data_IF_660041722064
#
_entry.id   IF_660041722064
#
_cell.length_a   1.000
_cell.length_b   1.000
_cell.length_c   1.000
_cell.angle_alpha   90.00
_cell.angle_beta   90.00
_cell.angle_gamma   90.00
#
_symmetry.space_group_name_H-M   'P 1'
#
loop_
_entity.id
_entity.type
_entity.pdbx_description
1 polymer ?
#
# COMPACT_ATOMS: atom_id res chain seq x y z
N UNK A 1 13.77 18.72 -87.27
CA UNK A 1 13.98 19.95 -86.16
C UNK A 1 12.10 19.57 -85.70
N UNK A 2 12.41 19.90 -84.62
CA UNK A 2 10.75 19.62 -83.65
C UNK A 2 10.17 20.37 -82.86
N UNK A 3 11.12 21.88 -83.14
CA UNK A 3 11.05 23.07 -82.21
C UNK A 3 9.48 23.18 -81.77
N UNK A 4 8.73 23.06 -82.56
CA UNK A 4 6.79 22.82 -82.26
C UNK A 4 6.06 21.97 -81.45
N UNK A 5 6.99 20.94 -81.28
CA UNK A 5 6.14 19.80 -80.50
C UNK A 5 6.01 20.08 -79.13
N UNK A 6 4.87 19.61 -78.31
CA UNK A 6 4.77 20.08 -76.79
C UNK A 6 5.42 19.13 -76.28
N UNK A 7 5.93 18.23 -76.27
CA UNK A 7 6.06 16.98 -75.66
C UNK A 7 7.67 17.69 -75.36
N UNK A 8 8.74 18.16 -76.26
CA UNK A 8 9.99 18.44 -76.02
C UNK A 8 10.26 19.58 -75.63
N UNK A 9 8.72 20.19 -75.50
CA UNK A 9 8.43 21.59 -74.74
C UNK A 9 8.53 22.05 -72.96
N UNK A 10 7.94 20.44 -72.88
CA UNK A 10 8.19 19.96 -71.38
C UNK A 10 9.64 19.40 -70.66
N UNK A 11 10.50 18.98 -71.85
CA UNK A 11 11.40 18.37 -71.32
C UNK A 11 12.99 19.48 -71.57
N UNK A 12 12.88 20.33 -72.37
CA UNK A 12 13.36 21.58 -71.96
C UNK A 12 13.18 22.71 -71.16
N UNK A 13 11.54 22.37 -70.55
CA UNK A 13 11.52 23.24 -69.40
C UNK A 13 12.08 22.75 -68.23
N UNK A 14 11.76 21.58 -67.93
CA UNK A 14 12.22 20.47 -67.12
C UNK A 14 13.79 20.90 -66.97
N UNK A 15 14.84 20.86 -67.84
CA UNK A 15 16.01 20.76 -68.64
C UNK A 15 16.29 22.00 -67.93
N UNK A 16 15.87 23.15 -68.17
CA UNK A 16 16.39 24.67 -67.38
C UNK A 16 15.88 24.69 -66.23
N UNK A 17 14.82 24.22 -65.87
CA UNK A 17 14.80 24.45 -64.00
C UNK A 17 16.03 23.40 -63.66
N UNK A 18 16.36 22.11 -63.77
CA UNK A 18 17.20 21.54 -63.53
C UNK A 18 18.40 22.13 -63.16
N UNK A 19 19.15 22.80 -64.57
CA UNK A 19 20.05 23.49 -64.56
C UNK A 19 20.21 24.85 -63.74
N UNK A 20 19.41 26.04 -63.73
CA UNK A 20 18.72 26.92 -63.05
C UNK A 20 18.94 26.63 -61.66
N UNK A 21 18.17 25.57 -60.85
CA UNK A 21 18.36 25.26 -59.31
C UNK A 21 19.81 24.78 -58.33
N UNK A 22 20.43 24.36 -59.79
CA UNK A 22 21.83 24.18 -59.59
C UNK A 22 22.75 24.91 -59.26
N UNK A 23 22.60 25.64 -60.24
CA UNK A 23 23.26 27.20 -60.31
C UNK A 23 22.83 28.17 -58.77
N UNK A 24 21.79 27.75 -58.43
CA UNK A 24 21.46 28.65 -56.82
C UNK A 24 21.95 27.73 -56.22
N UNK A 25 22.06 26.76 -56.04
CA UNK A 25 22.43 25.49 -54.80
C UNK A 25 23.73 26.21 -55.02
N UNK A 26 24.59 26.02 -55.94
CA UNK A 26 26.00 26.24 -55.84
C UNK A 26 26.80 27.87 -55.61
N UNK A 27 25.45 28.53 -55.43
CA UNK A 27 25.75 30.03 -55.01
C UNK A 27 24.88 30.18 -53.54
N UNK A 28 24.84 29.28 -52.31
CA UNK A 28 24.32 29.21 -51.22
C UNK A 28 22.51 30.02 -50.96
N UNK A 29 21.78 30.31 -52.31
CA UNK A 29 20.74 30.59 -52.42
C UNK A 29 19.54 29.66 -52.34
N UNK A 30 18.60 30.08 -51.50
CA UNK A 30 17.88 28.90 -51.05
C UNK A 30 16.16 28.66 -51.85
N UNK A 31 16.39 30.21 -52.53
CA UNK A 31 15.53 29.68 -53.86
C UNK A 31 15.31 28.61 -54.71
N UNK A 32 14.18 28.20 -54.84
CA UNK A 32 14.19 27.34 -56.20
C UNK A 32 13.10 27.55 -57.63
N UNK A 33 13.52 27.17 -58.59
CA UNK A 33 12.19 27.30 -59.60
C UNK A 33 11.97 26.06 -59.68
N UNK A 34 10.25 26.08 -60.22
CA UNK A 34 9.81 24.65 -59.91
C UNK A 34 8.64 25.26 -61.06
N UNK A 35 8.87 24.75 -62.74
CA UNK A 35 8.15 25.14 -63.47
C UNK A 35 6.56 24.28 -63.82
N UNK A 36 6.09 23.29 -62.85
CA UNK A 36 4.93 23.19 -63.08
C UNK A 36 4.16 24.25 -61.95
N UNK A 37 2.81 24.33 -62.68
CA UNK A 37 1.69 25.04 -62.22
C UNK A 37 1.86 24.89 -60.66
N UNK A 38 1.44 25.95 -59.91
CA UNK A 38 1.09 25.34 -58.10
C UNK A 38 0.01 24.69 -58.40
N UNK A 39 -0.99 24.49 -59.15
CA UNK A 39 -2.04 23.09 -59.21
C UNK A 39 -1.12 22.04 -59.41
N UNK A 40 -0.13 21.87 -60.63
CA UNK A 40 0.27 21.26 -60.65
C UNK A 40 1.58 20.37 -59.48
N UNK A 41 1.60 21.33 -58.80
CA UNK A 41 2.42 20.87 -57.69
C UNK A 41 1.55 20.62 -56.54
N UNK A 42 0.33 20.47 -56.49
CA UNK A 42 -0.43 20.58 -55.49
C UNK A 42 -0.37 21.08 -54.05
N UNK A 43 0.20 22.51 -54.56
CA UNK A 43 -0.03 23.73 -53.78
C UNK A 43 -1.34 24.91 -53.56
N UNK A 44 -1.87 24.55 -52.72
CA UNK A 44 -3.31 25.56 -52.11
C UNK A 44 -2.65 27.27 -52.45
N UNK A 45 -2.28 27.57 -53.63
CA UNK A 45 -1.55 28.77 -53.82
C UNK A 45 -2.32 29.81 -54.74
N UNK A 46 -2.78 30.96 -54.64
CA UNK A 46 -3.47 31.24 -56.02
C UNK A 46 -2.03 32.46 -56.49
N UNK A 47 -1.80 32.13 -58.02
CA UNK A 47 -1.01 33.16 -58.52
C UNK A 47 -1.03 34.55 -58.92
N UNK A 48 0.01 35.22 -58.92
CA UNK A 48 -0.25 36.98 -58.70
C UNK A 48 -0.03 36.85 -60.42
N UNK A 49 -0.75 37.73 -60.95
CA UNK A 49 -0.76 38.53 -62.24
C UNK A 49 0.40 39.25 -62.76
N UNK A 50 0.78 38.70 -63.80
CA UNK A 50 1.94 39.76 -64.32
C UNK A 50 1.90 41.33 -64.76
N UNK A 51 2.50 42.52 -64.00
CA UNK A 51 2.68 43.63 -63.90
C UNK A 51 2.82 44.08 -65.28
N UNK A 52 4.10 43.53 -66.17
CA UNK A 52 4.26 44.40 -67.24
C UNK A 52 5.27 46.16 -66.29
N UNK A 53 5.42 46.25 -67.13
CA UNK A 53 6.27 47.34 -67.24
C UNK A 53 5.63 48.87 -67.16
N UNK A 54 4.58 49.17 -67.66
CA UNK A 54 4.01 50.11 -67.41
C UNK A 54 3.30 50.47 -66.14
N UNK A 55 2.94 49.21 -65.60
CA UNK A 55 1.80 48.97 -64.53
C UNK A 55 3.05 49.09 -63.30
N UNK A 56 4.26 48.40 -63.43
CA UNK A 56 5.22 48.53 -62.57
C UNK A 56 6.25 50.18 -62.24
N UNK A 57 5.91 50.85 -63.18
CA UNK A 57 6.42 52.29 -63.60
C UNK A 57 5.52 52.84 -62.50
N UNK A 58 4.03 52.40 -63.15
CA UNK A 58 3.07 53.40 -61.98
C UNK A 58 2.71 53.44 -60.51
N UNK A 59 3.14 52.26 -59.90
CA UNK A 59 3.43 51.27 -58.54
C UNK A 59 4.48 52.27 -58.08
N UNK A 60 5.58 52.11 -58.71
CA UNK A 60 6.95 52.72 -58.17
C UNK A 60 6.73 54.37 -57.91
N UNK A 61 6.05 54.62 -58.58
CA UNK A 61 5.42 56.68 -58.47
C UNK A 61 4.67 56.68 -57.10
N UNK A 62 3.73 55.76 -56.73
CA UNK A 62 3.11 55.43 -56.09
C UNK A 62 1.67 55.91 -56.39
N UNK A 63 1.08 55.40 -57.59
CA UNK A 63 -0.10 55.16 -58.21
C UNK A 63 -0.22 53.61 -58.27
N UNK A 64 -1.53 53.26 -57.00
CA UNK A 64 -1.96 52.13 -57.12
C UNK A 64 -3.23 52.25 -58.86
N UNK A 65 -2.85 50.48 -59.04
CA UNK A 65 -3.46 50.38 -60.57
C UNK A 65 -4.10 49.13 -59.83
N UNK A 66 -4.93 48.21 -60.99
CA UNK A 66 -6.10 47.58 -60.78
C UNK A 66 -4.93 46.10 -60.41
N UNK A 67 -4.54 46.04 -61.17
CA UNK A 67 -3.38 44.89 -61.45
C UNK A 67 -2.71 44.84 -59.57
N UNK A 68 -1.67 45.70 -59.47
CA UNK A 68 -0.84 45.98 -58.13
C UNK A 68 -1.79 45.64 -56.77
N UNK A 69 -3.29 46.22 -56.89
CA UNK A 69 -4.33 45.80 -55.82
C UNK A 69 -4.63 44.65 -55.98
N UNK A 70 -4.65 44.20 -56.85
CA UNK A 70 -5.14 42.54 -56.82
C UNK A 70 -4.24 41.42 -56.74
N UNK A 71 -3.01 41.63 -57.05
CA UNK A 71 -1.48 41.34 -56.26
C UNK A 71 -1.07 41.27 -55.04
N UNK A 72 -1.67 42.78 -53.95
CA UNK A 72 -1.66 42.71 -53.20
C UNK A 72 -2.55 41.49 -52.37
N UNK A 73 -3.89 41.73 -52.84
CA UNK A 73 -5.21 40.74 -52.30
C UNK A 73 -4.72 39.44 -52.16
N UNK A 74 -3.95 39.28 -53.37
CA UNK A 74 -4.14 37.79 -53.37
C UNK A 74 -2.22 36.91 -52.53
N UNK A 75 -1.42 38.04 -52.39
CA UNK A 75 -0.70 38.02 -51.37
C UNK A 75 -0.91 38.08 -50.08
N UNK A 76 -2.11 39.19 -49.81
CA UNK A 76 -2.56 39.02 -47.89
C UNK A 76 -3.69 37.35 -47.99
N UNK A 77 -4.39 37.34 -49.39
CA UNK A 77 -4.78 35.70 -48.79
C UNK A 77 -3.85 34.82 -48.78
N UNK A 78 -2.81 34.62 -49.89
CA UNK A 78 -2.16 33.47 -49.54
C UNK A 78 -1.34 33.37 -48.33
N UNK A 79 -1.25 34.60 -47.38
CA UNK A 79 -0.71 34.75 -45.96
C UNK A 79 -1.26 34.42 -45.15
N UNK A 80 -3.13 34.62 -45.23
CA UNK A 80 -3.67 34.15 -44.43
C UNK A 80 -4.24 32.70 -44.74
N UNK A 81 -4.15 31.89 -45.68
CA UNK A 81 -4.09 30.58 -45.93
C UNK A 81 -3.31 29.88 -45.71
N UNK A 82 -1.42 30.17 -45.43
CA UNK A 82 -0.69 29.76 -44.70
C UNK A 82 -0.56 29.86 -43.39
N UNK A 83 -1.08 30.89 -42.57
CA UNK A 83 -1.37 31.28 -40.67
C UNK A 83 -2.11 30.17 -40.31
N UNK A 84 -3.57 30.02 -41.45
CA UNK A 84 -4.63 28.85 -41.09
C UNK A 84 -4.45 27.68 -41.41
N UNK A 85 -3.43 27.28 -42.18
CA UNK A 85 -3.38 25.85 -42.18
C UNK A 85 -1.61 25.61 -40.74
N UNK A 86 -1.20 26.64 -40.52
CA UNK A 86 -0.28 26.55 -39.67
C UNK A 86 -0.84 26.23 -37.96
N UNK A 87 -1.66 27.18 -38.03
CA UNK A 87 -2.85 27.13 -36.88
C UNK A 87 -3.01 25.75 -36.54
N UNK A 88 -4.44 25.26 -37.85
CA UNK A 88 -4.57 23.97 -37.93
C UNK A 88 -3.74 22.68 -37.57
N UNK A 89 -1.97 22.71 -38.01
CA UNK A 89 -1.01 21.85 -37.73
C UNK A 89 -0.79 22.12 -35.98
N UNK A 90 -0.97 23.28 -35.48
CA UNK A 90 -0.77 23.14 -34.28
C UNK A 90 -1.82 22.73 -33.47
N UNK A 91 -2.92 22.69 -33.66
CA UNK A 91 -4.13 22.00 -33.27
C UNK A 91 -3.52 20.89 -32.92
N UNK A 92 -3.64 19.84 -34.26
CA UNK A 92 -3.39 18.61 -34.17
C UNK A 92 -2.49 18.40 -33.46
N UNK A 93 -1.33 19.10 -33.14
CA UNK A 93 0.09 18.76 -32.10
C UNK A 93 -0.96 19.19 -30.74
N UNK A 94 -1.48 19.81 -30.86
CA UNK A 94 -1.64 19.78 -29.07
C UNK A 94 -2.92 18.82 -29.14
N UNK A 95 -3.53 18.67 -29.45
CA UNK A 95 -4.78 17.57 -29.32
C UNK A 95 -4.31 16.04 -29.62
N UNK A 96 -3.04 15.46 -29.80
CA UNK A 96 -1.94 14.65 -29.89
C UNK A 96 -1.77 14.66 -28.58
N UNK A 97 -1.00 15.62 -28.19
CA UNK A 97 -0.22 15.74 -26.65
C UNK A 97 -1.29 15.90 -25.57
N UNK A 98 -2.65 16.17 -25.64
CA UNK A 98 -3.51 16.41 -24.77
C UNK A 98 -3.95 14.94 -24.58
N UNK A 99 -4.27 14.05 -25.71
CA UNK A 99 -4.67 12.64 -26.05
C UNK A 99 -3.56 11.84 -25.34
N UNK A 100 -1.78 11.93 -25.09
CA UNK A 100 -1.33 10.95 -24.41
C UNK A 100 -1.02 11.61 -23.30
N UNK A 101 -1.09 12.87 -22.31
CA UNK A 101 -1.01 13.32 -21.09
C UNK A 101 -2.80 12.39 -20.74
N UNK A 102 -3.52 12.47 -21.40
CA UNK A 102 -4.70 12.06 -20.91
C UNK A 102 -4.85 10.21 -20.53
N UNK A 103 -3.58 9.44 -21.61
CA UNK A 103 -3.47 8.62 -21.74
C UNK A 103 -2.61 7.87 -20.28
N UNK A 104 -1.30 8.69 -20.07
CA UNK A 104 -0.84 8.43 -18.75
C UNK A 104 -1.58 9.14 -17.76
N UNK A 105 -2.37 9.52 -17.54
CA UNK A 105 -3.26 10.38 -16.19
C UNK A 105 -4.24 8.96 -15.68
N UNK A 106 -4.39 8.67 -16.84
CA UNK A 106 -5.51 7.26 -16.82
C UNK A 106 -4.60 6.24 -16.44
N UNK A 107 -3.44 6.22 -16.60
CA UNK A 107 -2.56 4.76 -16.30
C UNK A 107 -1.85 4.97 -14.72
N UNK A 108 -1.92 6.35 -14.59
CA UNK A 108 -1.58 6.35 -12.69
C UNK A 108 -2.74 6.01 -11.90
N UNK A 109 -3.81 6.56 -12.56
CA UNK A 109 -5.29 6.32 -11.97
C UNK A 109 -5.42 4.68 -11.91
N UNK A 110 -5.01 4.22 -12.77
CA UNK A 110 -5.35 2.58 -12.70
C UNK A 110 -4.34 1.67 -12.05
N UNK A 111 -2.80 2.90 -12.11
CA UNK A 111 -1.85 2.30 -11.27
C UNK A 111 -2.52 2.23 -9.44
N UNK A 112 -2.76 3.44 -9.47
CA UNK A 112 -3.78 3.72 -8.35
C UNK A 112 -4.69 3.13 -7.69
N UNK A 113 -5.17 2.65 -8.69
CA UNK A 113 -6.49 1.86 -8.27
C UNK A 113 -5.91 0.24 -8.00
N UNK A 114 -4.88 -0.09 -8.50
CA UNK A 114 -4.22 -1.59 -8.41
C UNK A 114 -4.28 -1.66 -7.00
N UNK A 115 -3.54 -0.92 -6.61
CA UNK A 115 -2.80 -0.98 -5.00
C UNK A 115 -4.45 -1.17 -4.11
N UNK A 116 -5.49 -0.70 -4.34
CA UNK A 116 -6.90 -1.05 -3.85
C UNK A 116 -7.30 -1.89 -2.85
N UNK A 117 -7.32 -2.12 -1.73
CA UNK A 117 -7.55 -3.68 -0.92
C UNK A 117 -9.01 -4.70 -1.86
N UNK A 118 -9.84 -3.94 -2.68
CA UNK A 118 -10.67 -4.72 -3.69
C UNK A 118 -10.22 -5.02 -4.45
N UNK A 119 -9.18 -4.34 -5.40
CA UNK A 119 -8.37 -4.96 -6.78
C UNK A 119 -7.47 -5.96 -6.39
N UNK A 120 -6.61 -6.05 -5.09
CA UNK A 120 -5.76 -6.92 -4.81
C UNK A 120 -6.57 -7.93 -4.50
N UNK A 121 -7.40 -8.28 -3.98
CA UNK A 121 -8.71 -9.41 -3.31
C UNK A 121 -9.51 -9.63 -4.87
N UNK A 122 -9.20 -9.20 -5.95
CA UNK A 122 -9.43 -9.70 -7.43
C UNK A 122 -8.51 -10.32 -7.86
N UNK A 123 -7.05 -9.56 -7.94
CA UNK A 123 -5.70 -10.77 -8.20
C UNK A 123 -5.69 -11.36 -7.12
N UNK A 124 -5.36 -11.60 -6.18
CA UNK A 124 -5.86 -13.00 -4.81
C UNK A 124 -6.74 -14.14 -5.86
N UNK A 125 -8.00 -13.42 -6.19
CA UNK A 125 -8.68 -14.72 -7.03
C UNK A 125 -8.19 -14.95 -7.97
N UNK A 126 -7.40 -14.57 -9.33
CA UNK A 126 -6.54 -14.29 -10.58
C UNK A 126 -5.69 -15.78 -10.10
N UNK A 127 -5.25 -15.55 -9.41
CA UNK A 127 -3.99 -16.43 -8.49
C UNK A 127 -4.27 -17.46 -8.19
N UNK A 128 -5.46 -17.88 -7.61
CA UNK A 128 -6.23 -18.79 -7.13
C UNK A 128 -6.64 -19.79 -7.78
N UNK A 129 -7.07 -18.78 -8.73
CA UNK A 129 -7.88 -19.75 -10.75
C UNK A 129 -6.64 -20.24 -11.26
N UNK A 130 -5.67 -19.52 -11.39
CA UNK A 130 -4.07 -19.94 -11.84
C UNK A 130 -3.80 -21.63 -11.07
N UNK A 131 -3.87 -21.33 -9.85
CA UNK A 131 -3.32 -22.65 -9.02
C UNK A 131 -3.79 -23.64 -9.32
N UNK A 132 -5.27 -23.53 -9.97
CA UNK A 132 -6.31 -24.84 -10.27
C UNK A 132 -6.27 -25.28 -11.73
N UNK A 133 -5.81 -24.87 -12.41
CA UNK A 133 -6.06 -24.26 -13.92
C UNK A 133 -5.53 -25.89 -13.94
N UNK A 134 -4.97 -27.12 -13.54
CA UNK A 134 -4.60 -28.86 -13.56
C UNK A 134 -5.85 -29.31 -12.89
N UNK A 135 -6.91 -28.96 -11.67
CA UNK A 135 -7.99 -29.78 -11.41
C UNK A 135 -8.80 -29.92 -12.27
N UNK A 136 -9.60 -30.56 -12.06
CA UNK A 136 -11.28 -31.39 -12.69
C UNK A 136 -11.93 -30.21 -12.24
N UNK A 137 -12.74 -30.07 -13.54
CA UNK A 137 -13.96 -28.81 -13.55
C UNK A 137 -14.69 -28.76 -12.34
N UNK A 138 -14.99 -29.67 -11.68
CA UNK A 138 -15.65 -29.74 -10.95
C UNK A 138 -15.23 -29.47 -9.46
N UNK A 139 -13.76 -29.72 -9.31
CA UNK A 139 -12.93 -29.09 -8.34
C UNK A 139 -12.71 -27.87 -8.61
N UNK A 140 -12.11 -27.11 -9.60
CA UNK A 140 -12.17 -25.65 -10.51
C UNK A 140 -13.45 -25.06 -10.24
N UNK A 141 -14.93 -25.57 -10.56
CA UNK A 141 -15.52 -24.58 -9.84
C UNK A 141 -16.20 -24.37 -8.38
N UNK A 142 -15.85 -25.75 -7.63
CA UNK A 142 -16.18 -25.56 -6.28
C UNK A 142 -15.08 -24.63 -5.62
N UNK A 143 -13.82 -25.04 -5.67
CA UNK A 143 -12.64 -24.12 -5.38
C UNK A 143 -13.29 -22.13 -5.69
N UNK A 144 -13.85 -21.77 -6.84
CA UNK A 144 -14.28 -20.85 -7.69
C UNK A 144 -15.21 -20.58 -6.48
N UNK A 145 -16.40 -20.51 -6.21
CA UNK A 145 -17.70 -20.75 -5.92
C UNK A 145 -16.81 -19.92 -4.20
N UNK A 146 -16.64 -21.10 -3.40
CA UNK A 146 -15.65 -20.68 -2.08
C UNK A 146 -14.80 -19.65 -2.21
N UNK A 147 -13.83 -19.58 -2.78
CA UNK A 147 -13.17 -18.00 -2.90
C UNK A 147 -13.97 -17.21 -3.15
N UNK A 148 -15.25 -16.72 -4.11
CA UNK A 148 -15.66 -15.59 -4.32
C UNK A 148 -16.80 -15.52 -3.02
N UNK A 149 -17.12 -16.77 -2.23
CA UNK A 149 -18.09 -16.22 -0.99
C UNK A 149 -17.27 -15.82 -0.45
N UNK A 150 -16.17 -16.27 -0.19
CA UNK A 150 -14.68 -15.57 1.29
C UNK A 150 -14.57 -14.41 0.66
N UNK A 151 -14.16 -13.99 -0.36
CA UNK A 151 -13.42 -12.96 -0.88
C UNK A 151 -15.15 -11.32 -1.04
N UNK A 152 -16.25 -11.87 -1.44
CA UNK A 152 -17.03 -11.13 -1.12
C UNK A 152 -17.84 -10.74 0.33
N UNK A 153 -17.51 -11.90 1.53
CA UNK A 153 -17.67 -11.40 2.18
C UNK A 153 -16.80 -10.58 3.12
N UNK A 154 -15.33 -10.53 2.68
CA UNK A 154 -14.75 -10.13 3.20
C UNK A 154 -14.60 -8.01 2.37
N UNK A 155 -15.00 -8.24 1.03
CA UNK A 155 -15.50 -6.92 0.56
C UNK A 155 -16.14 -6.22 0.98
N UNK A 156 -17.31 -6.96 1.59
CA UNK A 156 -18.35 -6.41 2.24
C UNK A 156 -17.90 -6.03 3.67
N UNK A 157 -17.17 -6.42 4.70
CA UNK A 157 -16.67 -6.22 6.00
C UNK A 157 -15.89 -5.37 5.84
N UNK A 158 -14.86 -4.93 4.55
CA UNK A 158 -13.74 -4.06 4.47
C UNK A 158 -14.49 -2.78 4.18
N UNK A 159 -15.88 -3.03 2.89
CA UNK A 159 -16.49 -1.50 3.02
C UNK A 159 -17.00 -0.96 4.34
N UNK A 160 -17.97 -2.05 5.37
CA UNK A 160 -18.45 -1.73 6.10
C UNK A 160 -17.46 -0.56 7.49
N UNK A 161 -16.37 -1.49 7.59
CA UNK A 161 -15.47 -0.33 8.11
C UNK A 161 -14.63 0.52 7.28
N UNK A 162 -15.22 1.32 6.34
CA UNK A 162 -14.12 1.96 5.65
C UNK A 162 -12.65 1.81 5.17
N UNK A 163 -12.41 0.70 5.01
CA UNK A 163 -10.92 0.13 4.89
C UNK A 163 -10.86 -0.05 3.28
N UNK A 164 -10.25 0.69 2.55
CA UNK A 164 -9.82 0.52 0.90
C UNK A 164 -8.28 0.36 0.46
N UNK A 165 -7.28 1.23 1.62
CA UNK A 165 -6.24 0.77 1.44
C UNK A 165 -5.49 -0.34 2.24
N UNK A 166 -4.11 -0.81 1.88
CA UNK A 166 -3.17 -1.50 2.51
C UNK A 166 -2.85 -0.90 3.84
N UNK A 167 -2.45 0.59 3.88
CA UNK A 167 -2.24 1.03 5.07
C UNK A 167 -3.61 1.14 5.78
N UNK A 168 -4.87 1.40 5.51
CA UNK A 168 -5.98 1.40 6.52
C UNK A 168 -5.88 0.20 7.23
N UNK A 169 -5.64 -0.96 6.64
CA UNK A 169 -5.93 -2.28 6.99
C UNK A 169 -4.76 -2.46 7.80
N UNK A 170 -3.39 -2.36 7.99
CA UNK A 170 -2.66 -2.35 8.67
C UNK A 170 -2.65 -1.17 9.61
N UNK A 171 -3.29 -0.66 9.76
CA UNK A 171 -3.76 0.43 10.84
C UNK A 171 -4.36 0.09 12.18
N UNK A 172 -5.68 -0.39 11.02
CA UNK A 172 -6.79 -0.66 11.81
C UNK A 172 -6.31 -2.13 12.70
N UNK A 173 -5.63 -3.18 11.97
CA UNK A 173 -5.35 -4.35 12.36
C UNK A 173 -4.23 -4.05 13.62
N UNK A 174 -3.66 -2.69 14.03
CA UNK A 174 -2.92 -2.25 15.26
C UNK A 174 -3.41 -2.03 16.19
N UNK A 175 -4.50 -1.22 15.66
CA UNK A 175 -5.51 -0.62 16.66
C UNK A 175 -6.27 -1.66 17.36
N UNK A 176 -7.11 -2.43 16.84
CA UNK A 176 -7.78 -3.46 17.08
C UNK A 176 -6.85 -4.90 17.77
N UNK A 177 -5.56 -4.85 17.67
CA UNK A 177 -4.79 -5.46 18.17
C UNK A 177 -4.46 -4.84 19.97
N UNK A 178 -4.24 -3.43 20.03
CA UNK A 178 -4.30 -2.74 20.96
C UNK A 178 -5.59 -2.61 21.93
N UNK A 179 -6.87 -2.93 21.18
CA UNK A 179 -7.92 -3.02 22.08
C UNK A 179 -7.73 -4.42 22.28
N UNK A 180 -7.85 -5.74 21.87
CA UNK A 180 -7.82 -7.24 22.09
C UNK A 180 -6.81 -7.42 23.60
N UNK A 181 -5.74 -6.37 23.28
CA UNK A 181 -4.63 -6.47 24.60
C UNK A 181 -5.44 -6.04 25.31
N UNK A 182 -5.72 -4.70 25.50
CA UNK A 182 -6.48 -4.36 27.01
C UNK A 182 -7.80 -4.74 27.49
N UNK A 183 -8.66 -5.14 27.15
CA UNK A 183 -9.58 -6.20 27.16
C UNK A 183 -9.04 -7.43 28.32
N UNK A 184 -7.64 -8.07 27.44
CA UNK A 184 -7.07 -9.74 28.23
C UNK A 184 -6.44 -8.49 29.99
N UNK A 185 -5.65 -7.01 29.70
CA UNK A 185 -5.43 -7.00 30.56
C UNK A 185 -6.07 -6.51 31.89
N UNK A 186 -7.41 -6.15 31.28
CA UNK A 186 -8.50 -5.76 32.23
C UNK A 186 -9.08 -7.00 32.98
N UNK A 187 -8.90 -7.93 32.30
CA UNK A 187 -9.57 -9.09 32.65
C UNK A 187 -8.64 -10.30 33.84
N UNK A 188 -7.36 -10.35 33.32
CA UNK A 188 -6.44 -11.24 34.11
C UNK A 188 -6.65 -10.99 35.24
N UNK A 189 -6.39 -9.39 35.77
CA UNK A 189 -6.20 -9.40 37.51
C UNK A 189 -7.70 -9.51 37.96
N UNK A 190 -8.99 -9.36 36.86
CA UNK A 190 -10.28 -9.90 37.78
C UNK A 190 -10.09 -11.55 37.92
N UNK A 191 -9.58 -11.91 36.68
CA UNK A 191 -10.00 -13.99 36.74
C UNK A 191 -8.69 -14.03 37.57
N UNK A 192 -7.65 -13.71 38.08
CA UNK A 192 -7.06 -13.87 39.18
C UNK A 192 -7.36 -13.51 40.39
N UNK A 193 -7.94 -12.61 40.76
CA UNK A 193 -8.63 -12.08 42.51
C UNK A 193 -10.05 -13.28 42.39
N UNK A 194 -11.34 -13.37 41.20
CA UNK A 194 -11.82 -14.64 41.31
C UNK A 194 -11.25 -16.13 41.44
N UNK A 195 -10.15 -16.23 41.22
CA UNK A 195 -9.60 -17.61 41.45
C UNK A 195 -9.03 -17.74 43.31
N UNK A 196 -8.30 -16.40 43.48
CA UNK A 196 -8.59 -16.36 45.19
C UNK A 196 -9.29 -16.08 45.89
N UNK A 197 -10.39 -15.64 45.53
CA UNK A 197 -11.98 -15.66 46.22
C UNK A 197 -12.22 -16.78 46.59
N UNK A 198 -12.00 -18.00 45.25
CA UNK A 198 -12.93 -19.32 45.30
C UNK A 198 -11.48 -20.22 46.09
N UNK A 199 -10.83 -20.13 45.86
CA UNK A 199 -9.69 -20.72 46.87
C UNK A 199 -9.57 -20.54 48.35
N UNK A 200 -10.27 -18.98 48.77
CA UNK A 200 -10.35 -18.76 49.88
C UNK A 200 -11.85 -19.31 50.72
N UNK A 201 -12.53 -19.57 49.80
CA UNK A 201 -13.86 -20.03 49.90
C UNK A 201 -13.95 -21.32 50.19
N UNK A 202 -13.07 -22.88 49.43
CA UNK A 202 -13.00 -23.76 49.66
C UNK A 202 -12.21 -24.12 50.78
N UNK A 203 -11.17 -23.32 51.21
CA UNK A 203 -10.34 -23.01 52.32
C UNK A 203 -10.83 -22.83 53.51
N UNK A 204 -11.59 -22.37 53.28
CA UNK A 204 -13.16 -22.03 54.48
C UNK A 204 -13.53 -23.15 54.92
N UNK A 205 -14.30 -23.91 53.53
CA UNK A 205 -15.10 -24.89 54.03
C UNK A 205 -14.26 -26.15 54.12
N UNK A 206 -12.55 -26.48 53.67
CA UNK A 206 -11.98 -27.57 53.84
C UNK A 206 -11.56 -27.77 55.58
N UNK A 207 -11.24 -25.95 56.43
CA UNK A 207 -10.94 -26.19 57.54
C UNK A 207 -12.24 -26.25 58.58
N UNK A 208 -13.37 -25.95 58.21
CA UNK A 208 -14.92 -26.54 58.84
C UNK A 208 -14.84 -28.26 58.77
N UNK A 209 -14.54 -28.75 57.47
CA UNK A 209 -15.26 -30.16 57.61
C UNK A 209 -13.61 -30.76 58.19
N UNK A 210 -12.65 -31.08 58.12
CA UNK A 210 -11.55 -31.12 58.74
C UNK A 210 -11.48 -30.65 60.40
N UNK A 211 -11.81 -29.36 60.70
CA UNK A 211 -11.35 -29.20 62.13
C UNK A 211 -11.04 -30.05 63.25
N UNK A 212 -12.61 -31.12 63.26
CA UNK A 212 -12.40 -32.08 64.51
C UNK A 212 -11.72 -33.16 64.60
N UNK A 213 -10.68 -33.43 63.24
CA UNK A 213 -10.16 -34.53 63.04
C UNK A 213 -8.64 -34.02 63.14
N UNK A 214 -8.61 -32.82 63.10
CA UNK A 214 -6.94 -32.04 63.08
C UNK A 214 -7.24 -31.52 64.61
N UNK A 215 -8.48 -31.44 65.45
CA UNK A 215 -7.92 -31.40 66.65
C UNK A 215 -7.44 -32.15 67.16
N UNK A 216 -8.24 -33.69 66.49
CA UNK A 216 -7.66 -34.55 67.51
C UNK A 216 -5.94 -35.38 66.86
N UNK A 217 -5.58 -34.70 66.04
CA UNK A 217 -4.09 -34.93 65.35
C UNK A 217 -3.95 -34.04 66.32
N UNK A 218 -3.56 -32.66 66.79
CA UNK A 218 -2.92 -31.97 67.43
C UNK A 218 -2.49 -32.41 69.14
N UNK A 219 -3.43 -33.05 69.66
CA UNK A 219 -3.65 -33.74 70.79
C UNK A 219 -3.21 -34.80 71.06
N UNK A 220 -2.34 -35.41 69.96
CA UNK A 220 -2.02 -36.68 70.01
C UNK A 220 -0.04 -36.14 70.05
N UNK A 221 0.53 -36.43 71.05
CA UNK A 221 1.87 -36.02 71.59
C UNK A 221 2.73 -36.97 71.83
N UNK A 222 2.78 -38.08 71.44
CA UNK A 222 3.73 -39.25 71.00
C UNK A 222 4.34 -39.70 69.38
N UNK A 223 5.40 -39.38 69.10
CA UNK A 223 5.61 -39.30 67.82
C UNK A 223 5.38 -40.23 66.79
N UNK A 224 5.05 -41.66 66.98
CA UNK A 224 5.13 -42.55 66.23
C UNK A 224 3.10 -42.63 66.15
N UNK A 225 2.47 -42.38 67.27
CA UNK A 225 1.33 -42.62 66.74
C UNK A 225 1.21 -41.05 66.32
N UNK A 226 1.00 -39.89 65.73
CA UNK A 226 1.35 -38.58 65.32
C UNK A 226 0.99 -39.03 64.42
N UNK A 227 2.54 -39.68 63.27
CA UNK A 227 2.90 -39.80 62.08
C UNK A 227 1.64 -40.98 61.36
N UNK A 228 1.19 -42.26 62.38
CA UNK A 228 0.30 -42.84 61.68
C UNK A 228 -0.78 -42.31 61.88
N UNK A 229 -1.59 -41.31 62.81
CA UNK A 229 -2.79 -40.69 62.83
C UNK A 229 -2.88 -40.06 61.42
N UNK A 230 -1.43 -39.25 61.23
CA UNK A 230 -1.39 -38.54 60.07
C UNK A 230 -1.83 -39.24 58.54
N UNK A 231 -0.62 -40.73 58.03
CA UNK A 231 -1.02 -41.38 57.33
C UNK A 231 -2.97 -42.27 56.94
N UNK A 232 -3.50 -41.94 58.50
CA UNK A 232 -4.64 -42.51 58.01
C UNK A 232 -5.99 -41.66 58.02
N UNK A 233 -5.31 -40.32 58.04
CA UNK A 233 -6.53 -39.35 58.00
C UNK A 233 -5.91 -38.61 57.17
N UNK A 234 -6.08 -37.87 55.88
CA UNK A 234 -5.79 -37.33 55.13
C UNK A 234 -6.49 -36.14 54.91
N UNK A 235 -7.80 -35.85 56.22
CA UNK A 235 -7.95 -34.51 56.45
C UNK A 235 -7.12 -33.85 57.26
N UNK A 236 -6.13 -33.99 58.10
CA UNK A 236 -5.11 -34.08 58.26
C UNK A 236 -4.43 -32.71 57.12
N UNK A 237 -3.76 -33.34 56.54
CA UNK A 237 -3.11 -32.78 55.53
C UNK A 237 -4.40 -31.61 54.64
N UNK A 238 -5.14 -31.91 54.52
CA UNK A 238 -5.87 -31.18 53.95
C UNK A 238 -5.98 -29.97 54.70
N UNK A 239 -6.63 -30.06 55.55
CA UNK A 239 -6.41 -28.79 56.83
C UNK A 239 -5.29 -27.78 56.58
N UNK A 240 -4.05 -28.19 57.09
CA UNK A 240 -2.81 -27.95 56.92
C UNK A 240 -2.40 -27.22 55.97
N UNK A 241 -3.16 -27.41 54.33
CA UNK A 241 -3.13 -26.81 53.36
C UNK A 241 -3.88 -25.98 53.50
N UNK A 242 -5.45 -26.33 53.47
CA UNK A 242 -5.81 -25.17 53.73
C UNK A 242 -6.04 -23.94 55.11
N UNK A 243 -5.25 -24.19 56.13
CA UNK A 243 -5.23 -23.16 56.65
C UNK A 243 -3.49 -22.47 56.45
N UNK A 244 -2.60 -22.88 56.17
CA UNK A 244 -1.63 -22.36 55.14
C UNK A 244 -1.92 -21.41 54.09
N UNK A 245 -2.97 -21.70 53.21
CA UNK A 245 -3.39 -20.84 52.25
C UNK A 245 -4.24 -19.77 52.38
N UNK A 246 -4.80 -20.00 53.18
CA UNK A 246 -5.70 -18.49 54.77
C UNK A 246 -4.36 -17.70 55.20
N UNK A 247 -3.52 -18.08 55.37
CA UNK A 247 -2.59 -17.52 56.12
C UNK A 247 -2.05 -16.57 54.67
N UNK A 248 -1.80 -17.17 53.48
CA UNK A 248 -1.28 -15.91 52.56
C UNK A 248 -2.32 -14.92 51.97
N UNK A 249 -3.03 -15.52 52.53
CA UNK A 249 -4.35 -14.05 52.19
C UNK A 249 -5.04 -13.11 53.34
N UNK A 250 -3.73 -12.85 54.42
CA UNK A 250 -4.66 -12.03 55.55
C UNK A 250 -5.20 -10.74 55.41
N UNK A 251 -5.25 -10.02 53.79
CA UNK A 251 -6.06 -9.46 53.83
C UNK A 251 -7.57 -9.55 53.74
N UNK A 252 -7.61 -10.73 53.68
CA UNK A 252 -9.08 -11.57 53.09
C UNK A 252 -9.82 -12.36 54.39
N UNK A 253 -8.80 -11.79 55.50
CA UNK A 253 -9.22 -12.17 57.05
C UNK A 253 -10.67 -12.22 58.00
N UNK A 254 -10.88 -10.72 57.73
CA UNK A 254 -12.00 -10.15 58.32
C UNK A 254 -13.13 -9.97 57.05
N UNK A 255 -12.86 -10.41 55.92
CA UNK A 255 -14.03 -10.51 54.88
C UNK A 255 -15.14 -11.61 55.32
N UNK A 256 -16.05 -11.32 55.27
CA UNK A 256 -16.86 -12.34 55.57
C UNK A 256 -17.53 -13.38 53.96
N UNK A 257 -17.73 -14.79 54.09
CA UNK A 257 -18.40 -15.49 53.68
C UNK A 257 -19.45 -14.54 52.55
N UNK A 258 -19.58 -14.04 52.52
CA UNK A 258 -21.38 -13.10 52.40
C UNK A 258 -20.39 -11.79 50.86
N UNK A 259 -19.55 -11.50 51.67
CA UNK A 259 -18.72 -10.23 51.03
C UNK A 259 -18.42 -10.65 50.24
N UNK A 260 -16.95 -11.89 50.12
CA UNK A 260 -16.47 -12.74 49.21
C UNK A 260 -17.45 -13.44 48.06
N UNK A 261 -18.56 -13.50 48.09
CA UNK A 261 -19.48 -14.28 47.23
C UNK A 261 -19.78 -12.92 46.58
N UNK A 262 -20.39 -11.93 46.98
CA UNK A 262 -20.76 -10.90 46.30
C UNK A 262 -19.50 -10.08 45.39
N UNK A 263 -18.06 -10.24 45.70
CA UNK A 263 -17.39 -9.89 45.20
C UNK A 263 -17.20 -11.11 43.88
N UNK A 264 -17.43 -12.58 44.36
CA UNK A 264 -17.13 -13.14 43.30
C UNK A 264 -17.67 -13.10 41.60
N UNK A 265 -19.06 -12.90 42.96
CA UNK A 265 -20.75 -12.59 41.78
C UNK A 265 -20.44 -11.00 40.82
N UNK A 266 -19.98 -10.27 41.49
CA UNK A 266 -19.65 -9.17 40.48
C UNK A 266 -18.06 -9.08 39.67
N UNK A 267 -17.19 -10.20 40.53
CA UNK A 267 -16.66 -10.26 39.29
C UNK A 267 -16.31 -10.81 38.09
N UNK A 268 -17.26 -11.76 38.28
CA UNK A 268 -17.90 -12.72 36.85
C UNK A 268 -18.70 -12.36 35.92
N UNK A 269 -19.38 -11.19 36.55
CA UNK A 269 -20.29 -10.42 35.89
C UNK A 269 -19.53 -9.52 34.82
N UNK A 270 -17.97 -9.07 35.47
CA UNK A 270 -17.47 -8.09 34.87
C UNK A 270 -16.89 -8.88 34.03
N UNK A 271 -16.34 -9.94 34.11
CA UNK A 271 -15.64 -10.91 33.12
C UNK A 271 -16.36 -11.14 31.92
N UNK A 272 -17.27 -11.51 32.22
CA UNK A 272 -18.31 -11.72 31.41
C UNK A 272 -18.89 -10.81 30.27
N UNK A 273 -18.51 -9.52 30.62
CA UNK A 273 -19.18 -7.84 30.01
C UNK A 273 -18.02 -7.90 29.02
N UNK A 274 -16.61 -8.26 29.38
CA UNK A 274 -15.36 -7.26 29.09
C UNK A 274 -15.52 -8.92 27.58
N UNK A 275 -15.68 -9.78 28.18
CA UNK A 275 -15.60 -11.23 27.19
C UNK A 275 -15.59 -11.56 25.90
N UNK A 276 -17.52 -10.20 26.12
CA UNK A 276 -17.87 -10.39 24.59
C UNK A 276 -17.28 -9.43 24.10
N UNK A 277 -17.20 -8.38 24.19
CA UNK A 277 -16.11 -6.80 22.96
C UNK A 277 -14.98 -8.08 22.50
N UNK A 278 -14.07 -8.94 23.50
CA UNK A 278 -13.45 -9.08 23.12
C UNK A 278 -12.89 -10.50 22.06
N UNK A 279 -14.33 -11.42 22.34
CA UNK A 279 -14.77 -12.27 21.21
C UNK A 279 -14.90 -11.76 19.55
N UNK A 280 -15.66 -10.48 19.88
CA UNK A 280 -15.96 -9.35 18.52
C UNK A 280 -14.77 -9.58 18.25
N UNK A 281 -13.63 -8.53 18.33
CA UNK A 281 -12.97 -8.42 18.23
C UNK A 281 -11.69 -8.96 17.98
N UNK A 282 -11.62 -10.53 18.56
CA UNK A 282 -10.83 -11.52 18.00
C UNK A 282 -11.62 -12.56 16.86
N UNK A 283 -12.43 -12.17 16.08
CA UNK A 283 -13.60 -12.43 14.94
C UNK A 283 -13.20 -11.76 14.26
N UNK A 284 -13.24 -10.22 14.22
CA UNK A 284 -12.74 -9.15 13.49
C UNK A 284 -11.13 -9.38 13.21
N UNK A 285 -10.08 -9.50 14.14
CA UNK A 285 -8.86 -9.90 13.78
C UNK A 285 -8.38 -10.86 13.10
N UNK A 286 -9.16 -12.28 12.84
CA UNK A 286 -9.04 -13.36 12.20
C UNK A 286 -9.00 -13.25 10.79
N UNK A 287 -10.79 -12.33 10.29
CA UNK A 287 -11.28 -11.63 8.81
C UNK A 287 -10.24 -10.79 8.34
N UNK A 288 -9.25 -9.80 9.76
CA UNK A 288 -8.51 -9.27 8.61
C UNK A 288 -7.12 -9.77 8.35
N UNK A 289 -6.55 -11.05 9.57
CA UNK A 289 -5.56 -11.69 8.72
C UNK A 289 -5.76 -12.68 7.44
N UNK A 290 -6.92 -12.75 7.65
CA UNK A 290 -7.08 -13.78 6.25
C UNK A 290 -7.18 -12.35 4.79
N UNK A 291 -7.40 -11.26 5.12
CA UNK A 291 -7.18 -10.52 4.02
C UNK A 291 -5.86 -10.22 4.12
N UNK A 292 -5.59 -10.25 4.97
CA UNK A 292 -3.81 -9.48 4.77
C UNK A 292 -3.15 -10.48 4.31
N UNK A 293 -3.42 -11.77 4.71
CA UNK A 293 -2.92 -12.72 3.88
C UNK A 293 -2.59 -12.64 2.32
N UNK A 294 -4.13 -12.91 1.85
CA UNK A 294 -4.71 -12.76 0.33
C UNK A 294 -3.92 -11.45 -0.18
N UNK A 295 -4.11 -10.54 0.35
CA UNK A 295 -3.15 -9.18 0.06
C UNK A 295 -1.43 -9.78 -0.07
N UNK A 296 -1.07 -10.37 0.61
CA UNK A 296 0.85 -10.30 0.44
C UNK A 296 0.65 -11.22 -1.00
N UNK A 297 -0.19 -12.13 -0.80
CA UNK A 297 -0.33 -12.99 -1.99
C UNK A 297 0.00 -12.54 -2.93
N UNK A 298 -1.22 -11.60 -3.50
CA UNK A 298 -1.64 -10.82 -4.14
C UNK A 298 -0.56 -10.22 -5.05
N UNK A 299 0.46 -9.34 -3.78
CA UNK A 299 1.75 -8.45 -4.12
C UNK A 299 2.93 -9.15 -3.40
N UNK A 300 3.01 -10.28 -4.10
CA UNK A 300 4.35 -10.91 -3.62
C UNK A 300 5.95 -9.99 -3.85
N UNK A 301 6.57 -9.73 -3.34
CA UNK A 301 8.10 -8.78 -3.29
C UNK A 301 8.18 -7.71 -2.97
N UNK A 302 6.48 -6.72 -2.62
CA UNK A 302 6.46 -5.45 -2.50
C UNK A 302 6.71 -4.92 -1.05
N UNK A 303 6.55 -3.68 -0.59
CA UNK A 303 6.06 -3.44 0.34
C UNK A 303 5.51 -4.04 1.26
N UNK A 304 4.18 -3.65 0.63
CA UNK A 304 3.28 -4.59 1.07
C UNK A 304 2.78 -5.84 1.27
N UNK A 305 4.10 -6.70 1.22
CA UNK A 305 4.71 -8.27 1.69
C UNK A 305 5.38 -7.78 2.48
N UNK A 306 6.05 -6.69 3.09
CA UNK A 306 6.73 -6.45 4.63
C UNK A 306 5.86 -7.25 5.61
N UNK A 307 6.55 -8.21 6.22
CA UNK A 307 6.26 -8.33 7.78
C UNK A 307 6.10 -7.09 8.53
N UNK A 308 5.58 -6.94 9.14
CA UNK A 308 5.05 -5.93 10.20
C UNK A 308 6.48 -5.88 10.96
N UNK A 309 7.30 -4.98 11.69
CA UNK A 309 8.46 -5.17 12.15
C UNK A 309 8.23 -6.04 13.61
N UNK A 310 8.39 -7.28 13.54
CA UNK A 310 8.26 -8.25 14.90
C UNK A 310 8.75 -7.68 15.87
N UNK A 311 7.88 -6.85 16.96
CA UNK A 311 8.36 -5.95 17.84
C UNK A 311 8.91 -7.16 18.95
N UNK A 312 10.67 -6.73 18.45
CA UNK A 312 11.64 -7.68 19.43
C UNK A 312 11.33 -8.13 20.27
N UNK A 313 10.97 -9.10 21.56
CA UNK A 313 10.68 -9.12 23.06
C UNK A 313 11.78 -8.13 23.46
N UNK A 314 11.36 -7.64 24.65
CA UNK A 314 12.35 -6.33 25.12
C UNK A 314 13.19 -6.76 25.84
N UNK A 315 13.29 -8.48 26.01
CA UNK A 315 14.67 -8.83 26.80
C UNK A 315 15.94 -8.64 25.39
N UNK A 316 15.91 -8.66 24.45
CA UNK A 316 17.01 -8.90 23.82
C UNK A 316 17.91 -7.26 24.00
N UNK A 317 17.04 -6.33 23.58
CA UNK A 317 17.57 -4.50 23.58
C UNK A 317 18.21 -4.49 25.06
N UNK A 318 17.98 -5.33 25.62
CA UNK A 318 19.10 -5.13 27.23
C UNK A 318 20.56 -6.06 27.13
N UNK A 319 20.67 -7.34 26.81
CA UNK A 319 21.75 -8.05 26.57
C UNK A 319 23.07 -6.98 25.54
N UNK A 320 22.46 -7.06 24.66
CA UNK A 320 23.31 -5.62 23.39
C UNK A 320 23.78 -4.16 24.41
N UNK A 321 23.16 -3.90 25.42
CA UNK A 321 23.20 -2.73 25.84
C UNK A 321 24.58 -2.92 27.21
N UNK A 322 24.43 -4.69 27.50
CA UNK A 322 25.81 -5.17 28.56
C UNK A 322 26.80 -5.32 27.82
N UNK A 323 26.66 -5.72 26.63
CA UNK A 323 27.92 -6.40 26.42
C UNK A 323 28.37 -5.13 25.16
N UNK A 324 28.35 -4.07 24.53
CA UNK A 324 29.14 -2.96 24.78
C UNK A 324 29.59 -2.46 25.82
N UNK A 325 29.14 -1.89 26.85
CA UNK A 325 29.60 -1.60 28.12
C UNK A 325 30.40 -2.41 28.69
N UNK A 326 30.94 -3.48 28.19
CA UNK A 326 32.07 -4.58 28.53
C UNK A 326 33.23 -4.57 27.83
N UNK A 327 32.63 -4.16 26.98
CA UNK A 327 33.87 -3.83 25.27
C UNK A 327 34.75 -3.06 25.62
N UNK A 328 34.23 -1.61 26.51
CA UNK A 328 35.18 -0.78 26.69
C UNK A 328 35.77 -0.18 27.77
N UNK A 329 35.62 -1.21 28.33
CA UNK A 329 36.28 -1.56 29.77
C UNK A 329 37.82 -2.52 29.61
N UNK A 330 38.82 -2.50 28.63
CA UNK A 330 39.26 -3.31 28.15
C UNK A 330 40.13 -2.84 27.06
N UNK A 331 40.91 -1.87 27.20
CA UNK A 331 42.29 -1.40 26.14
C UNK A 331 42.77 -0.60 27.60
N UNK A 332 44.25 -1.16 27.74
CA UNK A 332 45.49 -0.53 28.16
C UNK A 332 45.97 0.35 27.52
N UNK A 333 46.24 1.42 27.68
CA UNK A 333 46.87 2.59 27.56
C UNK A 333 48.67 2.52 27.50
N UNK A 334 49.23 2.21 26.04
CA UNK A 334 50.79 2.66 26.14
C UNK A 334 51.08 3.14 24.55
N UNK A 335 51.31 4.77 24.97
CA UNK A 335 52.17 5.09 24.85
C UNK A 335 53.07 4.42 23.64
N UNK A 336 53.61 5.15 22.45
CA UNK A 336 55.02 6.38 21.92
C UNK A 336 54.96 5.67 20.41
N UNK A 337 55.47 6.81 19.63
CA UNK A 337 56.69 7.83 19.26
C UNK A 337 56.47 7.29 18.07
N UNK A 338 57.01 8.01 16.53
CA UNK A 338 58.18 8.22 15.56
C UNK A 338 57.97 7.10 14.59
N UNK A 339 57.84 7.47 13.43
CA UNK A 339 58.72 8.71 12.67
C UNK A 339 58.01 8.72 11.59
N UNK A 340 57.62 9.98 10.47
CA UNK A 340 58.63 10.17 9.39
C UNK A 340 58.67 9.75 8.18
N UNK A 341 58.00 10.37 6.88
CA UNK A 341 58.68 10.90 5.84
C UNK A 341 57.85 9.57 4.40
N UNK A 342 57.16 10.94 3.34
CA UNK A 342 58.13 10.92 2.04
C UNK A 342 57.23 9.80 0.84
N UNK A 343 55.93 10.97 0.43
CA UNK A 343 56.18 10.59 -1.52
C UNK A 343 55.88 9.37 -1.86
N UNK A 344 54.82 9.05 -2.18
CA UNK A 344 54.33 9.45 -4.17
C UNK A 344 52.88 9.85 -4.03
#
# INVERSE_FOLDING_TARGET
MDWNDQEYCEIWRHEWEVIQNRYLEANDRPERVDLRSYARQGLDIVPTVHEGAAVRQMEKRGIQTNIGNLNREIRAANSLMKSIRQLIQNLKGWITELGEKRKELLAQKAAEEATLLPNLLMKYMEIRKEERKDWTRAGQNRGTSQDLKAVSEALSYLRQKGLSTVEDLEAFLESSGKSAADYRNQMKPKEARSKVIDGILASRTDCKECKLVYEKYQKIFFKKTKEKFKQEHPEVARYEKAAAYLAKHPDDKDSTQKELQQEQEKLLSEIAELKVPLTEVQEDLKKLRDIRYWVRKATPGTEESKEPPKKQPIKEVLQDKTDEKKAQRTTPAQEKHRQQDMEL
#
